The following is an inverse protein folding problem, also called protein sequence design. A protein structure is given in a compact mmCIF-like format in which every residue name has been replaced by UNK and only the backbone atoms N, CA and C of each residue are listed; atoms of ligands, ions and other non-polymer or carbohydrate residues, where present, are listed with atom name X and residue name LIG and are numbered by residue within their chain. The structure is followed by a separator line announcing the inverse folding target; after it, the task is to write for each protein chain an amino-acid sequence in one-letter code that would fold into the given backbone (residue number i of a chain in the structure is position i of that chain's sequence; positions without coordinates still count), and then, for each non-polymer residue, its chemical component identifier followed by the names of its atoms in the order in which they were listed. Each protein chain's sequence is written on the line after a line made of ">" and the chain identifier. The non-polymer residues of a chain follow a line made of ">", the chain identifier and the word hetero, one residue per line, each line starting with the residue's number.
data_IF_167931622066
#
_entry.id   IF_167931622066
#
_cell.length_a   1.000
_cell.length_b   1.000
_cell.length_c   1.000
_cell.angle_alpha   90.00
_cell.angle_beta   90.00
_cell.angle_gamma   90.00
#
_symmetry.space_group_name_H-M   'P 1'
#
loop_
_entity.id
_entity.type
_entity.pdbx_description
1 polymer ?
#
# COMPACT_ATOMS: atom_id res chain seq x y z
N UNK A 1 6.08 0.38 -11.81
CA UNK A 1 4.92 0.92 -12.18
C UNK A 1 3.56 1.90 -11.01
N UNK A 2 3.64 3.00 -10.46
CA UNK A 2 3.21 3.45 -9.31
C UNK A 2 3.70 3.00 -8.12
N UNK A 3 3.54 3.74 -6.64
CA UNK A 3 4.47 3.52 -5.66
C UNK A 3 3.20 3.70 -4.35
N UNK A 4 3.51 2.93 -3.71
CA UNK A 4 2.55 2.97 -2.24
C UNK A 4 3.82 2.48 -0.91
N UNK A 5 3.64 3.28 -0.45
CA UNK A 5 3.90 3.34 1.39
C UNK A 5 5.72 2.85 1.13
N UNK A 6 6.56 3.49 0.02
CA UNK A 6 7.63 3.11 -0.10
C UNK A 6 8.16 1.70 -0.98
N UNK A 7 7.18 0.92 -1.69
CA UNK A 7 7.33 -0.66 -1.42
C UNK A 7 7.82 -0.80 -3.00
N UNK A 8 7.87 0.10 -3.90
CA UNK A 8 8.76 -0.48 -4.80
C UNK A 8 9.73 0.18 -5.08
N UNK A 9 10.25 1.75 -3.94
CA UNK A 9 11.33 2.02 -4.13
C UNK A 9 11.99 1.62 -2.92
N UNK A 10 11.84 1.08 -2.21
CA UNK A 10 12.80 -0.20 -1.76
C UNK A 10 13.17 -1.62 -2.37
N UNK A 11 12.11 -1.77 -3.04
CA UNK A 11 12.11 -3.24 -3.89
C UNK A 11 13.10 -2.96 -4.97
N UNK A 12 13.16 -1.31 -5.43
CA UNK A 12 14.01 -1.13 -6.61
C UNK A 12 16.06 -1.09 -6.28
N UNK A 13 15.61 -0.48 -4.89
CA UNK A 13 17.39 -0.59 -4.27
C UNK A 13 17.81 -2.04 -3.75
N UNK A 14 16.92 -2.95 -3.51
CA UNK A 14 17.61 -4.48 -3.38
C UNK A 14 17.51 -5.19 -4.78
N UNK A 15 16.68 -4.96 -5.58
CA UNK A 15 16.93 -5.51 -7.08
C UNK A 15 18.37 -4.61 -7.51
N UNK A 16 18.68 -3.72 -7.96
CA UNK A 16 19.90 -2.95 -8.03
C UNK A 16 21.07 -3.59 -7.26
N UNK A 17 21.01 -3.50 -6.23
CA UNK A 17 21.87 -4.54 -5.28
C UNK A 17 22.52 -5.91 -5.51
N UNK A 18 21.49 -6.07 -6.25
CA UNK A 18 21.64 -8.07 -6.73
C UNK A 18 22.00 -7.42 -8.16
N UNK A 19 22.37 -6.39 -8.65
CA UNK A 19 22.99 -6.22 -10.21
C UNK A 19 21.81 -6.33 -11.22
N UNK A 20 20.14 -6.10 -10.73
CA UNK A 20 19.34 -6.05 -12.12
C UNK A 20 18.96 -4.07 -12.16
N UNK A 21 19.06 -3.94 -13.56
CA UNK A 21 18.61 -2.48 -14.05
C UNK A 21 17.50 -2.44 -13.50
N UNK A 22 16.67 -1.46 -12.87
CA UNK A 22 15.42 -0.86 -12.26
C UNK A 22 15.38 0.31 -12.44
N UNK A 23 13.84 0.56 -13.11
CA UNK A 23 13.39 2.07 -13.30
C UNK A 23 12.07 1.93 -12.86
N UNK A 24 12.04 2.29 -11.39
CA UNK A 24 10.85 3.32 -10.95
C UNK A 24 10.39 4.05 -11.85
N UNK A 25 9.16 4.37 -11.83
CA UNK A 25 8.11 5.54 -12.97
C UNK A 25 7.00 5.78 -11.51
N UNK A 26 6.50 6.65 -10.93
CA UNK A 26 5.89 6.93 -9.94
C UNK A 26 5.23 8.42 -9.85
N UNK A 27 4.26 8.73 -8.99
CA UNK A 27 3.92 9.85 -8.18
C UNK A 27 4.85 10.39 -6.88
N UNK A 28 5.76 9.34 -6.45
CA UNK A 28 5.95 9.23 -5.35
C UNK A 28 5.16 9.08 -4.33
N UNK A 29 4.08 8.46 -4.50
CA UNK A 29 3.23 8.25 -3.52
C UNK A 29 2.90 9.58 -2.51
N UNK A 30 2.44 10.77 -3.66
CA UNK A 30 1.73 12.26 -3.23
C UNK A 30 2.77 12.73 -2.15
N UNK A 31 2.40 13.63 -0.97
CA UNK A 31 3.41 14.12 -0.14
C UNK A 31 4.46 13.54 0.30
N UNK A 32 4.53 12.14 0.73
CA UNK A 32 5.24 11.57 0.80
C UNK A 32 6.77 11.60 -0.01
N UNK A 33 7.02 11.70 -1.25
CA UNK A 33 7.94 11.90 -2.73
C UNK A 33 8.66 11.09 -2.14
N UNK A 34 8.50 9.92 -2.57
CA UNK A 34 9.58 8.72 -2.63
C UNK A 34 10.27 8.64 -3.45
N UNK A 35 11.26 8.29 -3.32
CA UNK A 35 12.37 8.03 -4.84
C UNK A 35 11.80 7.53 -5.89
N UNK A 36 12.02 8.09 -7.43
CA UNK A 36 12.16 7.60 -8.00
C UNK A 36 12.80 8.23 -9.22
N UNK A 37 12.70 7.10 -10.21
CA UNK A 37 13.69 7.32 -11.97
C UNK A 37 13.05 8.27 -12.81
N UNK A 38 11.83 7.64 -13.22
CA UNK A 38 10.35 8.90 -13.90
C UNK A 38 9.25 9.73 -12.90
N UNK A 39 9.39 11.03 -12.92
CA UNK A 39 8.40 11.31 -11.80
C UNK A 39 7.21 11.60 -12.77
N UNK A 40 6.46 11.11 -12.80
CA UNK A 40 4.78 11.04 -12.68
C UNK A 40 3.58 11.68 -12.35
N UNK A 41 3.82 12.89 -11.65
CA UNK A 41 2.84 13.85 -10.86
C UNK A 41 1.75 14.12 -11.74
N UNK A 42 0.84 14.33 -11.70
CA UNK A 42 -0.20 14.87 -12.49
C UNK A 42 -0.73 16.35 -11.46
N UNK A 43 -0.52 17.43 -12.35
CA UNK A 43 -0.98 18.43 -11.88
C UNK A 43 -2.83 18.47 -11.74
N UNK A 44 -3.45 20.07 -10.62
CA UNK A 44 -4.59 19.53 -10.86
C UNK A 44 -5.45 19.94 -11.50
N UNK A 45 -6.64 20.29 -11.88
CA UNK A 45 -7.59 20.79 -13.09
C UNK A 45 -7.48 19.95 -14.24
N UNK A 46 -8.40 20.63 -15.78
CA UNK A 46 -8.10 20.00 -17.01
C UNK A 46 -6.44 20.05 -17.03
N UNK A 47 -6.05 21.13 -17.62
CA UNK A 47 -4.76 20.98 -18.17
C UNK A 47 -4.00 20.25 -17.71
N UNK A 48 -3.84 20.21 -16.29
CA UNK A 48 -2.63 19.30 -15.58
C UNK A 48 -3.01 17.71 -15.80
N UNK A 49 -4.42 17.19 -16.14
CA UNK A 49 -4.62 16.13 -16.88
C UNK A 49 -4.38 16.20 -18.37
N UNK A 50 -4.37 17.36 -19.13
CA UNK A 50 -3.72 16.62 -20.48
C UNK A 50 -2.26 16.73 -20.74
N UNK A 51 -1.89 17.82 -19.40
CA UNK A 51 -0.26 17.42 -19.71
C UNK A 51 0.14 16.13 -19.46
N UNK A 52 -0.43 15.81 -18.23
CA UNK A 52 -0.23 14.05 -17.91
C UNK A 52 -0.18 12.84 -18.72
N UNK A 53 -1.62 13.09 -19.70
CA UNK A 53 -1.77 12.32 -20.82
C UNK A 53 -0.36 12.57 -21.93
N UNK A 54 -0.25 13.56 -22.16
CA UNK A 54 0.59 14.04 -23.20
C UNK A 54 2.05 13.51 -22.61
N UNK A 55 2.43 13.90 -21.33
CA UNK A 55 3.53 12.80 -20.99
C UNK A 55 3.74 11.82 -20.89
N UNK A 56 2.71 11.25 -20.05
CA UNK A 56 2.53 9.75 -20.23
C UNK A 56 2.75 8.88 -21.82
N UNK A 57 2.14 9.57 -22.47
CA UNK A 57 2.35 8.75 -24.34
C UNK A 57 3.59 9.19 -24.96
N UNK A 58 4.36 10.22 -24.49
CA UNK A 58 5.69 10.59 -24.69
C UNK A 58 6.74 9.71 -24.22
N UNK A 59 6.26 9.36 -22.91
CA UNK A 59 7.42 7.88 -21.97
C UNK A 59 7.03 6.46 -22.72
N UNK A 60 6.07 6.16 -23.59
CA UNK A 60 5.56 4.40 -23.86
C UNK A 60 6.94 4.21 -24.70
N UNK A 61 6.93 4.61 -25.40
CA UNK A 61 8.12 4.35 -26.35
C UNK A 61 9.67 3.58 -25.10
N UNK A 62 9.42 4.69 -24.38
CA UNK A 62 11.09 3.98 -23.24
C UNK A 62 10.65 3.07 -22.35
N UNK A 63 8.86 2.55 -22.30
CA UNK A 63 8.70 1.59 -21.15
C UNK A 63 8.66 0.40 -22.17
N UNK A 64 9.13 0.10 -22.60
CA UNK A 64 9.51 -0.96 -23.87
C UNK A 64 10.78 -1.98 -23.59
N UNK A 65 10.33 -3.14 -23.64
CA UNK A 65 11.89 -3.70 -23.35
C UNK A 65 12.34 -4.71 -22.30
N UNK A 66 11.11 -4.37 -21.42
CA UNK A 66 11.89 -4.63 -19.59
C UNK A 66 11.85 -5.99 -19.72
N UNK A 67 12.39 -7.08 -19.09
CA UNK A 67 11.84 -8.64 -19.04
C UNK A 67 10.70 -8.50 -17.80
N UNK A 68 10.67 -8.05 -16.91
CA UNK A 68 9.35 -7.54 -16.05
C UNK A 68 8.86 -6.33 -15.89
N UNK A 69 7.47 -6.12 -15.91
CA UNK A 69 6.99 -4.47 -16.01
C UNK A 69 6.30 -5.19 -14.47
N UNK A 70 6.20 -4.14 -12.99
CA UNK A 70 5.65 -4.66 -12.11
C UNK A 70 4.66 -3.33 -11.90
N UNK A 71 3.24 -3.65 -11.57
CA UNK A 71 2.01 -2.52 -11.48
C UNK A 71 1.75 -2.72 -9.48
N UNK A 72 2.00 -1.43 -9.14
CA UNK A 72 1.84 -1.22 -7.68
C UNK A 72 -0.03 -1.73 -7.31
N UNK A 73 -0.40 -1.80 -8.53
CA UNK A 73 -2.09 -1.93 -7.99
C UNK A 73 -2.92 -1.81 -9.23
N UNK A 74 -4.08 -1.99 -9.75
CA UNK A 74 -4.81 -1.89 -10.85
C UNK A 74 -4.75 -0.67 -11.53
N UNK A 75 -5.05 0.43 -10.01
CA UNK A 75 -4.90 1.78 -10.42
C UNK A 75 -3.39 2.74 -10.80
N UNK A 76 -2.61 1.50 -11.12
CA UNK A 76 -0.90 2.31 -10.95
C UNK A 76 -0.43 3.57 -12.04
N UNK A 77 -1.53 4.40 -12.26
CA UNK A 77 -1.38 5.87 -12.75
C UNK A 77 -2.54 6.51 -12.37
N UNK A 78 -2.09 7.62 -12.39
CA UNK A 78 -3.54 8.34 -11.97
C UNK A 78 -4.66 9.32 -13.24
N UNK A 79 -5.25 7.78 -13.33
CA UNK A 79 -6.19 8.29 -14.39
C UNK A 79 -7.39 7.68 -14.14
N UNK A 80 -8.56 7.96 -14.95
CA UNK A 80 -9.48 6.84 -14.62
C UNK A 80 -9.35 5.51 -15.76
N UNK A 81 -10.19 4.61 -14.98
CA UNK A 81 -9.78 2.85 -15.11
C UNK A 81 -9.84 3.05 -16.78
N UNK A 82 -10.70 3.40 -17.22
CA UNK A 82 -11.02 3.04 -18.99
C UNK A 82 -9.73 3.84 -19.80
N UNK A 83 -9.07 4.85 -19.10
CA UNK A 83 -7.35 5.13 -19.56
C UNK A 83 -5.91 4.67 -19.21
N UNK A 84 -6.37 3.58 -18.22
CA UNK A 84 -5.52 3.09 -17.80
C UNK A 84 -5.65 1.53 -18.77
N UNK A 85 -6.57 1.32 -19.27
CA UNK A 85 -6.69 -0.35 -20.00
C UNK A 85 -5.67 0.05 -21.28
N UNK A 86 -5.87 1.05 -22.21
CA UNK A 86 -4.78 0.88 -23.03
C UNK A 86 -3.82 0.75 -22.50
N UNK A 87 -2.91 2.03 -21.92
CA UNK A 87 -1.84 1.91 -21.22
C UNK A 87 -0.94 0.19 -20.73
N UNK A 88 -2.14 -0.02 -19.83
CA UNK A 88 -1.65 -1.50 -19.59
C UNK A 88 -1.14 -2.79 -20.71
N UNK A 89 -2.37 -2.56 -21.98
CA UNK A 89 -2.22 -3.38 -23.38
C UNK A 89 -1.20 -3.30 -23.53
N UNK A 90 -0.52 -1.90 -23.81
CA UNK A 90 0.58 -1.38 -24.43
C UNK A 90 1.87 -2.37 -23.80
N UNK A 91 1.62 -1.71 -22.65
CA UNK A 91 3.54 -2.43 -21.43
C UNK A 91 3.33 -4.20 -21.71
N UNK A 92 1.76 -4.77 -21.85
CA UNK A 92 1.48 -6.28 -22.14
C UNK A 92 2.34 -6.52 -23.28
N UNK A 93 2.00 -6.07 -24.46
CA UNK A 93 2.48 -5.87 -25.95
C UNK A 93 3.81 -5.90 -25.86
N UNK A 94 4.53 -5.07 -24.89
CA UNK A 94 6.18 -4.46 -25.11
C UNK A 94 7.05 -4.84 -24.65
N UNK A 95 6.92 -5.98 -23.68
CA UNK A 95 6.93 -6.35 -22.42
C UNK A 95 7.46 -7.79 -21.99
N UNK A 96 8.20 -8.10 -21.39
CA UNK A 96 8.35 -9.53 -20.93
C UNK A 96 7.37 -10.32 -20.05
N UNK A 97 7.10 -9.94 -19.04
CA UNK A 97 6.15 -10.51 -18.00
C UNK A 97 5.25 -9.22 -17.23
N UNK A 98 4.26 -9.00 -16.49
CA UNK A 98 3.62 -8.06 -16.47
C UNK A 98 3.12 -8.99 -14.77
N UNK A 99 4.09 -8.48 -13.55
CA UNK A 99 3.26 -9.08 -12.11
C UNK A 99 2.59 -7.43 -11.72
N UNK A 100 1.35 -7.55 -11.33
CA UNK A 100 0.22 -7.65 -10.47
C UNK A 100 0.58 -7.44 -8.73
N UNK A 101 0.64 -6.24 -8.55
CA UNK A 101 1.02 -5.90 -6.90
C UNK A 101 -0.76 -6.16 -6.30
N UNK A 102 -0.65 -6.89 -5.22
CA UNK A 102 -1.56 -6.56 -4.25
C UNK A 102 -1.69 -6.01 -3.64
N UNK A 103 -1.23 -4.23 -3.20
CA UNK A 103 -0.77 -3.71 -1.94
C UNK A 103 -1.46 -2.61 -1.36
N UNK A 104 -2.92 -2.94 -1.76
CA UNK A 104 -3.65 -1.65 -1.58
C UNK A 104 -4.97 -2.06 -1.77
N UNK A 105 -5.91 -0.88 -2.00
CA UNK A 105 -6.98 -0.74 -2.10
C UNK A 105 -7.94 -1.32 -4.00
N UNK A 106 -8.25 -2.29 -4.01
CA UNK A 106 -8.78 -2.67 -4.85
C UNK A 106 -9.44 -3.49 -5.10
N UNK A 107 -10.42 -3.61 -6.28
CA UNK A 107 -11.55 -4.82 -6.69
C UNK A 107 -11.45 -5.82 -5.62
N UNK A 108 -10.48 -6.86 -5.32
CA UNK A 108 -10.43 -8.32 -4.85
C UNK A 108 -10.56 -8.08 -3.41
N UNK A 109 -9.81 -6.56 -3.19
CA UNK A 109 -9.97 -6.72 -1.50
C UNK A 109 -11.05 -6.33 -0.93
N UNK A 110 -11.81 -5.78 -2.11
CA UNK A 110 -13.40 -5.10 -1.51
C UNK A 110 -14.45 -5.79 -1.51
N UNK A 111 -14.23 -6.49 -2.90
CA UNK A 111 -15.35 -7.65 -3.20
C UNK A 111 -15.11 -8.91 -2.54
N UNK A 112 -13.63 -9.44 -2.15
CA UNK A 112 -13.37 -10.15 -1.19
C UNK A 112 -13.82 -9.96 0.60
N UNK A 113 -13.93 -9.11 1.14
CA UNK A 113 -13.88 -8.78 2.34
C UNK A 113 -16.10 -8.45 2.40
N UNK A 114 -16.01 -8.20 1.49
CA UNK A 114 -17.61 -7.69 1.70
C UNK A 114 -18.83 -9.25 1.02
N UNK A 115 -18.03 -10.31 0.07
CA UNK A 115 -18.76 -11.42 -0.14
C UNK A 115 -18.51 -12.67 0.38
N UNK A 116 -16.79 -12.74 0.69
CA UNK A 116 -16.52 -14.13 0.88
C UNK A 116 -15.93 -14.34 2.22
N UNK A 117 -15.55 -12.98 2.63
CA UNK A 117 -15.11 -12.86 4.28
C UNK A 117 -13.73 -13.61 4.33
N UNK A 118 -13.10 -13.90 3.64
CA UNK A 118 -11.53 -14.73 4.34
C UNK A 118 -11.42 -13.82 5.76
N UNK A 119 -11.57 -13.12 6.06
CA UNK A 119 -10.67 -12.18 7.67
C UNK A 119 -12.38 -12.25 8.40
N UNK A 120 -11.59 -12.42 9.98
CA UNK A 120 -13.27 -11.98 10.72
C UNK A 120 -12.53 -10.73 10.81
N UNK A 121 -11.84 -9.76 10.80
CA UNK A 121 -12.27 -8.41 10.61
C UNK A 121 -11.46 -7.62 9.44
N UNK A 122 -12.04 -6.88 8.96
CA UNK A 122 -11.69 -6.06 7.77
C UNK A 122 -11.90 -4.27 7.44
N UNK A 123 -11.50 -3.85 6.26
CA UNK A 123 -12.32 -2.54 6.44
C UNK A 123 -13.49 -2.90 6.28
N UNK A 124 -14.17 -3.54 5.35
CA UNK A 124 -15.51 -3.99 5.23
C UNK A 124 -16.70 -4.65 5.96
N UNK A 125 -15.90 -5.47 6.73
CA UNK A 125 -16.71 -6.51 7.85
C UNK A 125 -15.93 -6.78 9.13
N UNK A 126 -16.88 -6.99 9.89
CA UNK A 126 -16.43 -7.01 11.67
C UNK A 126 -17.59 -8.29 11.65
N UNK A 127 -16.73 -9.98 11.68
CA UNK A 127 -17.39 -10.96 11.79
C UNK A 127 -18.58 -11.43 10.16
N UNK A 128 -19.49 -11.67 9.99
CA UNK A 128 -20.56 -11.83 9.40
C UNK A 128 -21.21 -10.24 9.08
N UNK A 129 -20.99 -9.39 9.56
CA UNK A 129 -21.59 -8.10 9.55
C UNK A 129 -20.84 -6.81 8.80
N UNK A 130 -21.32 -6.47 7.78
CA UNK A 130 -20.78 -5.67 6.75
C UNK A 130 -20.46 -3.95 7.85
N UNK A 131 -19.34 -3.42 7.31
CA UNK A 131 -19.17 -2.18 7.74
C UNK A 131 -20.22 -0.82 7.01
N UNK A 132 -21.07 -0.22 7.81
CA UNK A 132 -21.41 1.01 7.22
C UNK A 132 -20.85 2.39 7.53
N UNK A 133 -20.07 2.66 7.49
CA UNK A 133 -18.78 3.53 7.89
C UNK A 133 -19.01 4.21 6.54
N UNK A 134 -18.39 6.05 6.10
CA UNK A 134 -18.17 6.26 5.30
C UNK A 134 -17.48 5.78 4.35
N UNK A 135 -16.37 5.51 4.74
CA UNK A 135 -15.40 5.36 4.27
C UNK A 135 -15.32 3.71 3.39
N UNK A 136 -16.05 2.77 4.10
CA UNK A 136 -16.14 1.57 3.85
C UNK A 136 -17.73 1.21 2.47
N UNK A 137 -18.11 2.23 2.66
CA UNK A 137 -19.27 2.85 1.37
C UNK A 137 -18.93 3.31 0.69
N UNK A 138 -18.04 4.41 1.04
CA UNK A 138 -17.42 5.17 -0.36
C UNK A 138 -16.72 4.28 -1.03
N UNK A 139 -15.36 3.34 -0.42
CA UNK A 139 -14.91 2.32 -1.20
C UNK A 139 -15.40 1.42 -1.71
N UNK A 140 -16.68 0.86 -1.39
CA UNK A 140 -17.58 -0.47 -2.10
C UNK A 140 -18.29 0.51 -3.16
N UNK A 141 -19.03 1.69 -2.90
CA UNK A 141 -19.26 2.24 -4.37
C UNK A 141 -18.34 2.65 -5.50
N UNK A 142 -17.21 2.72 -5.30
CA UNK A 142 -15.87 3.48 -5.76
C UNK A 142 -15.15 2.03 -6.92
N UNK A 143 -15.41 0.47 -6.20
CA UNK A 143 -15.17 -0.85 -6.67
C UNK A 143 -16.04 -1.51 -7.29
N UNK A 144 -17.12 -1.78 -6.90
CA UNK A 144 -18.30 -2.70 -7.07
C UNK A 144 -18.86 -2.35 -8.30
N UNK A 145 -19.12 -2.57 -9.06
CA UNK A 145 -20.26 -2.75 -10.56
C UNK A 145 -19.35 -1.39 -11.15
N UNK A 146 -18.20 -0.90 -11.09
CA UNK A 146 -17.38 0.15 -11.74
C UNK A 146 -16.26 -0.56 -12.99
N UNK A 147 -15.90 0.41 -13.74
CA UNK A 147 -14.67 0.47 -14.52
C UNK A 147 -13.12 0.09 -14.03
N UNK A 148 -13.61 0.76 -12.00
CA UNK A 148 -12.47 -0.16 -11.77
C UNK A 148 -12.32 -1.71 -11.59
N UNK A 149 -13.55 -2.55 -11.33
CA UNK A 149 -13.85 -3.85 -11.40
C UNK A 149 -13.02 -4.12 -12.57
N UNK A 150 -13.64 -3.38 -13.68
CA UNK A 150 -13.85 -4.04 -15.07
C UNK A 150 -12.24 -3.71 -15.36
N UNK A 151 -11.37 -3.34 -15.03
CA UNK A 151 -9.74 -3.13 -15.21
C UNK A 151 -8.89 -4.30 -14.45
N UNK A 152 -9.03 -4.28 -12.84
CA UNK A 152 -8.93 -4.98 -12.21
C UNK A 152 -8.89 -6.38 -12.77
N UNK A 153 -10.32 -6.95 -12.75
CA UNK A 153 -10.57 -8.04 -13.42
C UNK A 153 -9.75 -8.60 -14.61
N UNK A 154 -9.67 -7.22 -15.49
CA UNK A 154 -8.63 -7.61 -16.64
C UNK A 154 -7.02 -7.98 -16.19
N UNK A 155 -6.79 -6.56 -15.39
CA UNK A 155 -5.03 -7.29 -15.13
C UNK A 155 -4.98 -8.28 -15.03
N UNK A 156 -5.73 -9.12 -13.64
CA UNK A 156 -5.47 -9.94 -12.71
C UNK A 156 -6.06 -11.15 -13.48
N UNK A 157 -6.51 -11.34 -14.57
CA UNK A 157 -6.82 -12.41 -15.24
C UNK A 157 -5.42 -12.46 -16.65
N UNK A 158 -5.10 -10.95 -17.09
CA UNK A 158 -4.26 -11.69 -18.30
C UNK A 158 -2.69 -11.13 -17.84
N UNK A 159 -2.40 -10.91 -16.36
CA UNK A 159 -0.72 -10.84 -16.21
C UNK A 159 -0.50 -11.94 -15.71
N UNK A 160 0.80 -12.14 -15.66
CA UNK A 160 1.69 -13.70 -15.52
C UNK A 160 2.17 -13.68 -14.07
N UNK A 161 1.57 -12.83 -13.52
CA UNK A 161 1.84 -12.81 -11.80
C UNK A 161 1.32 -11.99 -11.11
N UNK A 162 0.31 -12.79 -9.81
CA UNK A 162 0.15 -11.74 -8.98
C UNK A 162 1.05 -11.41 -7.19
N UNK A 163 1.55 -10.85 -6.73
CA UNK A 163 2.49 -10.38 -5.75
C UNK A 163 1.25 -9.86 -4.58
N UNK A 164 1.21 -10.36 -3.49
CA UNK A 164 0.60 -10.07 -2.36
C UNK A 164 1.87 -9.72 -1.08
N UNK A 165 1.42 -8.64 -0.76
CA UNK A 165 2.78 -7.85 0.52
C UNK A 165 2.41 -8.14 1.53
N UNK A 166 0.53 -8.36 1.83
CA UNK A 166 0.04 -9.06 3.08
C UNK A 166 -0.65 -10.08 2.83
N UNK A 167 -0.78 -10.64 4.13
CA UNK A 167 -1.86 -12.19 3.70
C UNK A 167 -3.56 -11.82 3.76
N UNK A 168 -3.89 -10.58 4.22
CA UNK A 168 -5.11 -10.11 3.94
C UNK A 168 -5.56 -10.26 2.40
N UNK A 169 -4.32 -9.31 1.46
CA UNK A 169 -4.18 -9.52 0.21
C UNK A 169 -4.35 -11.15 -0.60
N UNK A 170 -3.57 -11.70 -0.27
CA UNK A 170 -3.15 -13.11 -0.26
C UNK A 170 -4.71 -13.59 -0.26
N UNK A 171 -5.26 -13.44 1.20
CA UNK A 171 -6.28 -13.88 1.15
C UNK A 171 -7.73 -13.96 0.29
N UNK A 172 -7.84 -12.79 -0.56
CA UNK A 172 -8.70 -12.13 -1.34
C UNK A 172 -8.33 -13.01 -3.02
N UNK A 173 -6.99 -12.79 -3.16
CA UNK A 173 -6.42 -13.08 -5.04
C UNK A 173 -6.10 -14.58 -5.01
N UNK A 174 -5.17 -15.10 -3.69
CA UNK A 174 -5.31 -16.71 -4.01
C UNK A 174 -6.26 -17.50 -4.15
N UNK A 175 -7.73 -17.40 -3.75
CA UNK A 175 -9.07 -18.45 -4.07
C UNK A 175 -9.16 -18.20 -5.80
N UNK A 176 -8.48 -16.94 -5.99
CA UNK A 176 -9.13 -16.71 -7.93
C UNK A 176 -8.48 -16.98 -8.56
N UNK A 177 -7.24 -16.71 -7.79
CA UNK A 177 -5.73 -17.27 -9.07
C UNK A 177 -4.78 -17.63 -8.46
N UNK A 178 -5.01 -19.36 -8.11
CA UNK A 178 -4.42 -20.10 -6.71
C UNK A 178 -2.81 -20.32 -8.08
N UNK A 179 -2.77 -20.36 -9.17
CA UNK A 179 -1.35 -20.71 -9.91
C UNK A 179 -0.40 -19.61 -10.17
N UNK A 180 -1.00 -18.57 -9.96
CA UNK A 180 -0.04 -17.27 -10.40
C UNK A 180 0.42 -16.12 -9.30
N UNK A 181 -0.96 -16.48 -7.70
CA UNK A 181 -0.67 -15.66 -6.80
C UNK A 181 -0.01 -16.11 -5.78
N UNK A 182 1.23 -15.30 -5.93
CA UNK A 182 2.38 -15.33 -4.54
C UNK A 182 2.29 -14.44 -3.66
N UNK A 183 2.22 -14.93 -1.64
CA UNK A 183 2.94 -14.41 -0.70
C UNK A 183 4.36 -13.60 -0.76
N UNK A 184 4.60 -12.89 -0.82
CA UNK A 184 5.56 -11.93 -0.82
C UNK A 184 5.75 -11.04 0.31
N UNK A 185 6.52 -10.91 1.60
CA UNK A 185 6.42 -10.09 2.44
C UNK A 185 6.86 -8.24 1.60
N UNK A 186 6.09 -7.56 1.87
CA UNK A 186 6.65 -6.05 1.78
C UNK A 186 8.06 -5.89 1.99
N UNK A 187 8.83 -5.13 1.20
CA UNK A 187 10.33 -4.78 1.19
C UNK A 187 10.61 -3.86 2.03
N UNK A 188 11.45 -4.33 3.25
CA UNK A 188 11.97 -3.31 4.62
C UNK A 188 13.13 -2.69 3.90
N UNK A 189 13.40 -1.50 4.41
CA UNK A 189 15.04 -1.40 4.24
C UNK A 189 15.14 -1.51 6.22
N UNK A 190 16.51 -2.24 6.35
CA UNK A 190 16.59 -2.24 7.99
C UNK A 190 17.16 -0.79 8.17
N UNK A 191 16.65 -0.51 9.13
CA UNK A 191 17.26 0.56 9.39
C UNK A 191 18.39 0.32 11.12
N UNK A 192 18.89 0.63 11.11
CA UNK A 192 19.91 0.75 12.42
C UNK A 192 19.36 1.27 13.79
N UNK A 193 18.59 0.63 14.10
CA UNK A 193 17.76 0.89 15.83
C UNK A 193 18.87 0.92 16.61
N UNK A 194 19.18 2.31 17.35
CA UNK A 194 20.48 2.88 17.91
C UNK A 194 19.03 2.07 19.34
N UNK A 195 20.06 1.41 20.27
CA UNK A 195 19.05 0.64 21.43
C UNK A 195 18.79 1.56 21.95
N UNK A 196 17.54 1.50 22.92
CA UNK A 196 16.96 2.84 23.96
C UNK A 196 18.70 2.85 24.74
N UNK A 197 18.91 4.13 24.95
CA UNK A 197 19.93 4.30 25.85
C UNK A 197 19.72 4.62 27.06
N UNK A 198 18.42 4.77 27.61
CA UNK A 198 18.21 4.79 29.24
C UNK A 198 17.68 3.78 29.69
N UNK A 199 18.57 2.55 30.66
CA UNK A 199 17.75 2.06 31.68
C UNK A 199 16.80 2.31 32.32
N UNK A 200 15.52 2.15 32.12
CA UNK A 200 14.40 2.20 32.92
C UNK A 200 13.69 1.08 33.43
N UNK A 201 12.89 1.39 34.92
CA UNK A 201 12.83 0.39 35.16
C UNK A 201 10.84 -0.04 34.70
N UNK A 202 10.69 0.84 34.28
CA UNK A 202 9.50 1.39 33.59
C UNK A 202 9.74 0.61 32.06
N UNK A 203 8.71 -0.04 31.41
CA UNK A 203 7.94 -0.68 30.00
C UNK A 203 7.46 0.47 29.33
N UNK A 204 8.70 0.88 28.63
CA UNK A 204 8.16 1.85 27.19
C UNK A 204 6.90 1.49 26.17
N UNK A 205 6.27 1.43 26.32
CA UNK A 205 4.87 1.29 25.06
C UNK A 205 5.07 2.22 24.28
N UNK A 206 5.15 2.23 23.03
CA UNK A 206 5.16 2.94 22.02
C UNK A 206 3.38 2.90 21.18
N UNK A 207 2.90 3.95 21.23
CA UNK A 207 1.75 4.12 20.07
C UNK A 207 1.46 5.48 19.12
N UNK A 208 1.88 4.86 17.45
CA UNK A 208 1.79 5.73 16.68
C UNK A 208 0.46 5.80 16.09
N UNK A 209 -0.40 6.95 16.29
CA UNK A 209 -1.47 7.75 16.16
C UNK A 209 -1.81 8.21 14.68
N UNK A 210 -2.48 7.71 13.72
CA UNK A 210 -3.12 8.44 12.93
C UNK A 210 -4.66 8.18 12.51
N UNK A 211 -5.29 9.58 13.08
CA UNK A 211 -6.44 9.85 13.68
C UNK A 211 -7.54 9.71 12.56
N UNK A 212 -6.99 10.17 11.03
CA UNK A 212 -7.90 9.77 9.71
C UNK A 212 -7.67 8.58 9.27
N UNK A 213 -7.22 7.04 10.10
CA UNK A 213 -7.13 5.71 10.02
C UNK A 213 -7.76 4.99 10.68
N UNK A 214 -8.08 5.93 12.23
CA UNK A 214 -8.36 5.13 13.38
C UNK A 214 -9.19 4.32 13.76
N UNK A 215 -10.12 4.62 13.09
CA UNK A 215 -11.45 3.26 12.75
C UNK A 215 -10.67 1.90 12.60
N UNK A 216 -10.12 2.39 11.34
CA UNK A 216 -9.72 0.92 10.68
C UNK A 216 -8.63 -0.03 11.15
N UNK A 217 -8.01 0.95 11.53
CA UNK A 217 -6.69 -0.07 12.60
C UNK A 217 -6.67 -0.32 14.12
N UNK A 218 -7.97 0.23 14.64
CA UNK A 218 -8.80 -0.06 16.26
C UNK A 218 -7.73 0.73 16.84
N UNK A 219 -7.03 1.97 16.78
CA UNK A 219 -6.12 2.89 17.45
C UNK A 219 -6.86 3.48 18.49
N UNK A 220 -8.09 3.81 18.94
CA UNK A 220 -9.21 4.10 19.65
C UNK A 220 -8.93 2.66 20.65
N UNK A 221 -8.96 1.50 20.43
CA UNK A 221 -9.31 0.20 21.44
C UNK A 221 -8.13 0.18 21.61
N UNK A 222 -7.12 0.28 20.90
CA UNK A 222 -5.54 0.05 21.68
C UNK A 222 -5.22 0.88 22.58
N UNK A 223 -5.31 2.24 21.66
CA UNK A 223 -5.11 3.73 22.92
C UNK A 223 -5.71 3.61 24.60
N UNK A 224 -6.94 2.88 24.56
CA UNK A 224 -8.00 2.73 25.23
C UNK A 224 -7.16 2.10 26.39
N UNK A 225 -7.04 0.68 25.89
CA UNK A 225 -6.65 -0.29 26.44
C UNK A 225 -4.90 -0.51 27.11
N UNK A 226 -4.24 0.66 26.43
CA UNK A 226 -2.90 0.93 26.83
C UNK A 226 -2.60 1.68 27.62
N UNK A 227 -3.67 3.12 27.97
CA UNK A 227 -4.14 3.78 28.94
C UNK A 227 -4.64 3.27 30.12
N UNK A 228 -5.65 2.31 29.87
CA UNK A 228 -5.60 1.96 31.44
C UNK A 228 -5.11 1.12 32.26
N UNK A 229 -4.16 0.33 31.33
CA UNK A 229 -2.70 -0.65 31.86
C UNK A 229 -1.92 0.37 32.43
N UNK A 230 -1.52 2.11 31.45
CA UNK A 230 -0.88 2.48 32.17
C UNK A 230 -0.99 3.29 33.45
N UNK A 231 -2.46 3.72 33.63
CA UNK A 231 -3.26 4.41 34.95
C UNK A 231 -2.85 3.25 35.99
N UNK A 232 -3.52 1.78 35.79
CA UNK A 232 -3.16 0.48 36.55
C UNK A 232 -1.83 0.93 37.35
N UNK A 233 -0.71 0.66 36.43
CA UNK A 233 1.09 0.33 36.63
C UNK A 233 1.44 1.47 36.21
N UNK A 234 1.17 2.38 36.85
CA UNK A 234 2.23 3.51 36.66
C UNK A 234 3.78 3.70 36.95
N UNK A 235 4.08 2.79 37.75
CA UNK A 235 5.60 2.85 38.47
C UNK A 235 6.23 1.31 37.09
N UNK A 236 5.19 0.92 36.29
CA UNK A 236 6.33 -0.23 35.17
C UNK A 236 5.50 0.09 34.21
N UNK A 237 4.88 1.09 33.88
CA UNK A 237 4.68 1.39 32.50
C UNK A 237 4.52 2.77 32.24
N UNK A 238 5.08 3.00 31.07
CA UNK A 238 5.32 4.26 30.68
C UNK A 238 4.74 4.69 28.97
N UNK A 239 3.74 5.28 28.76
CA UNK A 239 2.73 4.88 27.63
C UNK A 239 2.96 6.73 26.79
N UNK A 240 4.21 6.09 26.01
CA UNK A 240 4.57 6.85 24.26
C UNK A 240 3.20 6.98 23.64
N UNK A 241 2.86 8.14 23.32
CA UNK A 241 2.19 8.17 22.16
C UNK A 241 2.80 9.59 20.92
N UNK A 242 2.55 8.92 20.01
CA UNK A 242 2.85 9.82 19.00
C UNK A 242 2.13 9.82 18.00
N UNK A 243 1.49 11.62 17.86
CA UNK A 243 0.87 12.08 17.16
C UNK A 243 0.80 13.26 15.81
N UNK A 244 1.39 13.43 14.97
CA UNK A 244 1.86 14.40 14.07
C UNK A 244 2.95 14.48 14.58
N UNK A 245 4.21 13.81 14.55
CA UNK A 245 5.31 14.30 14.97
C UNK A 245 5.80 14.23 13.42
N UNK A 246 6.97 15.21 13.54
CA UNK A 246 7.63 14.88 12.26
C UNK A 246 8.70 13.48 12.12
N UNK A 247 8.95 13.24 11.27
CA UNK A 247 9.93 11.71 10.70
C UNK A 247 10.68 11.19 12.11
N UNK A 248 11.72 11.87 11.84
CA UNK A 248 12.87 12.34 12.70
C UNK A 248 12.55 11.53 14.11
N UNK A 249 11.79 12.76 14.76
CA UNK A 249 11.13 12.77 16.39
C UNK A 249 10.00 11.29 16.54
N UNK A 250 9.69 10.75 15.44
CA UNK A 250 8.70 9.73 15.23
C UNK A 250 9.55 8.47 15.62
N UNK A 251 10.48 8.54 14.70
CA UNK A 251 11.72 6.94 14.58
C UNK A 251 12.18 7.00 15.78
N UNK A 252 12.81 8.40 16.35
CA UNK A 252 13.58 8.59 17.88
C UNK A 252 12.32 8.02 19.33
N UNK A 253 11.44 8.56 19.12
CA UNK A 253 10.24 7.90 20.02
C UNK A 253 10.18 6.65 19.98
N UNK A 254 9.69 5.57 18.70
CA UNK A 254 9.84 4.58 18.38
C UNK A 254 10.79 4.00 19.00
N UNK A 255 11.93 4.01 18.58
CA UNK A 255 13.52 3.50 18.26
C UNK A 255 13.75 3.54 20.01
N UNK A 256 13.50 4.65 21.26
CA UNK A 256 13.56 4.64 22.42
C UNK A 256 12.02 3.78 23.25
N UNK A 257 11.69 3.25 22.71
CA UNK A 257 11.08 2.06 23.81
C UNK A 257 10.88 0.88 23.07
N UNK A 258 10.00 -0.04 24.21
CA UNK A 258 10.61 -1.28 24.70
C UNK A 258 9.41 -2.46 23.80
N UNK A 259 8.48 -1.52 23.60
CA UNK A 259 7.36 -1.97 22.81
C UNK A 259 6.35 -1.29 21.94
N UNK A 260 6.00 -2.03 20.45
CA UNK A 260 5.09 -1.03 19.81
C UNK A 260 3.78 -1.21 19.55
#
# INVERSE_FOLDING_TARGET
>A
MGEYSNVHATLAEGLRQLGHQVTVLSNGDFWKNYPRDIDLVRKPGKWGGIAYMARLYALLPKLRGYDVVQLINPMFLELKAERILPVYRYLKRHNGKIILGGFGMDYYWVSGCCNDKPLRYSDFNMGETLRTNADALKERKDWLGTEKERLNRIIAGECDGIVTGLYEYWACYHPKFPAKTTFIPLPIKPHDLEPAQEDSDRVRVFIGINRSRSEYKGTDIMLKAAQAIAEKYPDRMELRQAENLPFREYVRMMNGSDAI
#
